data_IF_401454005375
#
_entry.id   IF_401454005375
#
_cell.length_a   1.000
_cell.length_b   1.000
_cell.length_c   1.000
_cell.angle_alpha   90.00
_cell.angle_beta   90.00
_cell.angle_gamma   90.00
#
_symmetry.space_group_name_H-M   'P 1'
#
loop_
_entity.id
_entity.type
_entity.pdbx_description
1 polymer ?
#
# COMPACT_ATOMS: atom_id res chain seq x y z
N UNK A 1 9.65 2.06 17.67
CA UNK A 1 8.78 2.30 17.58
C UNK A 1 8.33 2.89 16.23
N UNK A 2 8.83 3.80 15.78
CA UNK A 2 9.01 4.22 14.18
C UNK A 2 8.77 3.21 13.40
N UNK A 3 9.93 2.23 13.53
CA UNK A 3 10.64 0.90 12.69
C UNK A 3 9.36 0.35 12.37
N UNK A 4 8.81 -0.32 13.51
CA UNK A 4 7.56 -1.28 13.80
C UNK A 4 6.16 -0.86 12.69
N UNK A 5 6.14 0.34 12.70
CA UNK A 5 5.17 0.65 10.92
C UNK A 5 5.13 0.58 9.98
N UNK A 6 7.21 0.90 9.90
CA UNK A 6 7.15 0.34 8.27
C UNK A 6 7.36 -0.52 8.33
N UNK A 7 7.86 -1.78 8.96
CA UNK A 7 8.04 -2.94 8.83
C UNK A 7 6.54 -3.84 8.51
N UNK A 8 5.57 -3.03 9.83
CA UNK A 8 4.09 -3.72 9.26
C UNK A 8 3.62 -3.30 8.02
N UNK A 9 3.69 -2.07 7.57
CA UNK A 9 3.14 -2.12 5.92
C UNK A 9 4.31 -2.89 5.11
N UNK A 10 5.34 -2.80 5.21
CA UNK A 10 5.85 -3.94 4.19
C UNK A 10 5.76 -5.27 4.06
N UNK A 11 4.93 -5.48 5.19
CA UNK A 11 4.65 -6.91 5.22
C UNK A 11 2.97 -7.52 4.82
N UNK A 12 2.78 -5.72 5.22
CA UNK A 12 1.25 -5.97 4.53
C UNK A 12 0.83 -5.75 2.88
N UNK A 13 2.38 -5.44 2.68
CA UNK A 13 2.34 -5.22 1.04
C UNK A 13 2.64 -6.73 0.92
N UNK A 14 3.68 -7.08 1.48
CA UNK A 14 4.01 -8.65 0.78
C UNK A 14 2.79 -9.77 0.84
N UNK A 15 2.05 -9.29 1.42
CA UNK A 15 0.66 -10.36 1.90
C UNK A 15 -0.09 -9.60 0.39
N UNK A 16 -0.19 -8.17 0.35
CA UNK A 16 -0.90 -8.16 -1.26
C UNK A 16 -0.44 -8.78 -1.92
N UNK A 17 0.95 -8.76 -2.39
CA UNK A 17 1.82 -9.54 -3.84
C UNK A 17 1.15 -11.10 -3.67
N UNK A 18 0.92 -10.89 -2.41
CA UNK A 18 0.74 -12.73 -2.30
C UNK A 18 -0.81 -13.16 -2.73
N UNK A 19 -1.50 -12.38 -2.52
CA UNK A 19 -2.72 -12.19 -3.06
C UNK A 19 -3.17 -12.35 -4.76
N UNK A 20 -1.89 -10.74 -4.95
CA UNK A 20 -1.68 -11.00 -6.28
C UNK A 20 -1.52 -12.57 -6.98
N UNK A 21 -0.78 -13.01 -6.85
CA UNK A 21 0.08 -14.20 -7.06
C UNK A 21 -1.17 -15.34 -6.89
N UNK A 22 -1.93 -15.40 -6.24
CA UNK A 22 -3.31 -16.03 -5.78
C UNK A 22 -4.54 -15.64 -6.76
N UNK A 23 -4.17 -14.42 -7.86
CA UNK A 23 -5.28 -13.97 -8.34
C UNK A 23 -6.62 -13.51 -7.92
N UNK A 24 -6.48 -12.81 -6.94
CA UNK A 24 -7.45 -12.48 -5.48
C UNK A 24 -7.01 -10.61 -5.76
N UNK A 25 -7.22 -10.36 -7.30
CA UNK A 25 -7.52 -8.79 -7.59
C UNK A 25 -7.92 -8.13 -6.43
N UNK A 26 -9.54 -8.40 -6.05
CA UNK A 26 -10.11 -7.58 -4.70
C UNK A 26 -8.72 -7.57 -3.94
N UNK A 27 -8.63 -8.57 -3.49
CA UNK A 27 -8.00 -9.01 -1.82
C UNK A 27 -6.71 -7.85 -2.11
N UNK A 28 -5.84 -8.14 -3.18
CA UNK A 28 -4.78 -7.18 -3.46
C UNK A 28 -4.90 -5.60 -3.45
N UNK A 29 -6.22 -5.21 -4.30
CA UNK A 29 -5.86 -3.87 -3.87
C UNK A 29 -6.54 -3.18 -2.78
N UNK A 30 -7.53 -4.04 -1.56
CA UNK A 30 -7.21 -3.34 -0.21
C UNK A 30 -5.88 -3.61 0.54
N UNK A 31 -5.09 -4.77 0.19
CA UNK A 31 -3.88 -5.12 1.03
C UNK A 31 -2.88 -3.58 0.59
N UNK A 32 -3.17 -3.69 -0.67
CA UNK A 32 -2.32 -2.69 -1.05
C UNK A 32 -2.34 -1.26 -0.72
N UNK A 33 -3.52 -0.87 -0.79
CA UNK A 33 -4.25 0.47 -0.29
C UNK A 33 -3.66 0.57 1.27
N UNK A 34 -4.28 -0.02 2.06
CA UNK A 34 -4.02 -0.49 3.58
C UNK A 34 -2.03 -0.13 3.57
N UNK A 35 -1.16 -1.08 3.13
CA UNK A 35 -0.05 -1.23 2.88
C UNK A 35 0.48 0.51 2.13
N UNK A 36 0.31 0.73 1.55
CA UNK A 36 0.70 2.05 0.93
C UNK A 36 0.58 3.12 1.62
N UNK A 37 -0.80 3.36 2.13
CA UNK A 37 -1.18 4.45 3.28
C UNK A 37 -0.35 4.39 4.60
N UNK A 38 -0.10 3.17 4.76
CA UNK A 38 0.66 3.02 5.99
C UNK A 38 2.64 3.65 6.15
N UNK A 39 2.64 3.24 4.55
CA UNK A 39 3.81 3.46 4.09
C UNK A 39 4.01 4.85 3.60
N UNK A 40 3.02 5.69 3.49
CA UNK A 40 3.26 6.71 3.12
C UNK A 40 3.14 7.47 4.44
N UNK A 41 2.48 7.34 5.96
CA UNK A 41 2.39 7.74 7.27
C UNK A 41 4.24 7.50 7.71
N UNK A 42 4.75 6.41 7.66
CA UNK A 42 5.86 6.21 7.69
C UNK A 42 6.83 7.03 7.19
N UNK A 43 6.46 6.67 5.97
CA UNK A 43 7.45 8.20 5.16
C UNK A 43 7.83 9.32 5.54
N UNK A 44 6.66 10.11 5.65
CA UNK A 44 6.36 11.38 6.87
C UNK A 44 7.16 11.82 7.66
N UNK A 45 6.90 10.49 8.58
CA UNK A 45 7.75 10.15 10.20
C UNK A 45 9.17 10.29 9.97
N UNK A 46 9.72 9.66 8.83
CA UNK A 46 11.10 9.74 8.34
C UNK A 46 11.73 10.87 7.50
N UNK A 47 10.55 11.71 7.31
CA UNK A 47 11.46 12.96 6.13
C UNK A 47 11.61 12.49 4.88
N UNK A 48 11.16 11.08 4.38
CA UNK A 48 11.80 10.89 3.07
C UNK A 48 10.69 11.31 2.55
N UNK A 49 10.95 12.73 1.47
CA UNK A 49 10.37 13.32 0.66
C UNK A 49 9.90 12.22 -1.02
N UNK A 50 11.05 11.25 -1.59
CA UNK A 50 10.34 10.65 -2.63
C UNK A 50 10.16 9.58 -2.35
N UNK A 51 9.93 9.00 -0.86
CA UNK A 51 9.64 7.64 -0.69
C UNK A 51 7.79 7.96 -0.54
N UNK A 52 7.29 8.90 0.19
CA UNK A 52 6.22 9.74 0.52
C UNK A 52 5.24 10.37 -0.55
N UNK A 53 6.12 10.90 -1.75
CA UNK A 53 5.44 11.25 -2.96
C UNK A 53 4.72 10.04 -3.37
N UNK A 54 5.89 8.99 -3.61
CA UNK A 54 5.46 7.80 -4.55
C UNK A 54 5.01 6.62 -3.53
N UNK A 55 4.74 6.73 -2.69
CA UNK A 55 3.63 5.65 -1.55
C UNK A 55 2.67 6.68 -1.88
N UNK A 56 2.41 8.11 -1.58
CA UNK A 56 0.77 8.93 -1.70
C UNK A 56 0.20 8.16 -3.49
N UNK A 57 1.58 8.52 -4.05
CA UNK A 57 0.51 8.34 -5.58
C UNK A 57 -0.16 6.68 -5.70
N UNK A 58 1.01 5.75 -5.37
CA UNK A 58 0.11 4.76 -5.02
C UNK A 58 -0.77 4.21 -4.32
N UNK A 59 -1.13 5.22 -3.30
CA UNK A 59 -2.42 4.81 -2.73
C UNK A 59 -3.82 5.91 -3.30
N UNK A 60 -3.22 6.82 -3.81
CA UNK A 60 -4.44 7.28 -5.10
C UNK A 60 -4.88 6.23 -5.77
N UNK A 61 -3.71 5.53 -6.85
CA UNK A 61 -3.90 4.71 -8.12
C UNK A 61 -4.81 3.74 -7.59
N UNK A 62 -4.50 2.66 -6.42
CA UNK A 62 -5.23 1.71 -5.79
C UNK A 62 -6.49 2.17 -5.20
N UNK A 63 -6.74 3.57 -4.46
CA UNK A 63 -8.11 4.30 -4.11
C UNK A 63 -9.01 4.05 -5.45
N UNK A 64 -8.70 4.52 -6.44
CA UNK A 64 -9.85 4.64 -7.55
C UNK A 64 -9.53 3.77 -8.50
N UNK A 65 -9.06 2.75 -8.53
CA UNK A 65 -9.24 1.30 -8.56
C UNK A 65 -10.32 0.40 -7.62
N UNK A 66 -10.30 0.74 -6.66
CA UNK A 66 -11.32 0.55 -5.52
C UNK A 66 -12.86 0.93 -5.86
N UNK A 67 -12.57 2.35 -5.90
CA UNK A 67 -13.87 2.94 -6.36
C UNK A 67 -14.53 2.50 -7.70
N UNK A 68 -13.89 2.41 -8.79
CA UNK A 68 -14.33 2.03 -10.15
C UNK A 68 -14.65 0.31 -10.10
N UNK A 69 -14.00 -0.14 -9.09
CA UNK A 69 -14.98 -1.60 -8.82
C UNK A 69 -13.70 -2.68 -9.58
N UNK A 70 -12.71 -2.17 -10.41
CA UNK A 70 -11.58 -2.79 -11.05
C UNK A 70 -11.17 -3.89 -10.58
N UNK A 71 -11.81 -5.32 -11.06
CA UNK A 71 -11.42 -6.42 -10.96
C UNK A 71 -10.41 -7.67 -11.11
N UNK A 72 -9.98 -6.53 -12.44
CA UNK A 72 -8.87 -7.17 -13.63
C UNK A 72 -7.72 -6.31 -14.12
#
# INVERSE_FOLDING_TARGET
>A
MKEILGWAGCILLLIAYLFLYLKKFKLFLYFNFIASLSLTIYSLMLKSIPFAIVNSFITIVVAKKIIKGETS
#
